data_IF_669108337851
#
_entry.id   IF_669108337851
#
_cell.length_a   1.000
_cell.length_b   1.000
_cell.length_c   1.000
_cell.angle_alpha   90.00
_cell.angle_beta   90.00
_cell.angle_gamma   90.00
#
_symmetry.space_group_name_H-M   'P 1'
#
loop_
_entity.id
_entity.type
_entity.pdbx_description
1 polymer ?
#
# COMPACT_ATOMS: atom_id res chain seq x y z
N UNK A 1 1.44 2.03 -19.76
CA UNK A 1 1.67 2.15 -18.16
C UNK A 1 1.80 0.76 -17.35
N UNK A 2 2.51 0.80 -16.78
CA UNK A 2 2.90 -0.02 -15.94
C UNK A 2 1.77 -0.32 -14.92
N UNK A 3 1.46 -1.27 -14.04
CA UNK A 3 0.47 -1.49 -13.19
C UNK A 3 0.25 -0.61 -12.26
N UNK A 4 1.32 -0.49 -11.71
CA UNK A 4 1.93 0.49 -10.15
C UNK A 4 1.26 1.79 -10.66
N UNK A 5 1.95 2.24 -12.07
CA UNK A 5 0.93 4.09 -12.30
C UNK A 5 -0.16 4.24 -12.59
N UNK A 6 -1.13 2.86 -13.06
CA UNK A 6 -2.13 2.85 -12.83
C UNK A 6 -3.08 2.83 -11.71
N UNK A 7 -2.87 2.37 -10.63
CA UNK A 7 -3.17 2.19 -9.37
C UNK A 7 -2.56 3.96 -8.93
N UNK A 8 -1.43 4.25 -8.80
CA UNK A 8 -1.24 5.51 -8.60
C UNK A 8 -2.24 6.45 -9.57
N UNK A 9 -2.75 6.27 -10.24
CA UNK A 9 -3.33 7.42 -11.41
C UNK A 9 -4.71 7.39 -11.17
N UNK A 10 -5.31 6.48 -11.08
CA UNK A 10 -6.56 5.96 -10.02
C UNK A 10 -6.88 6.32 -8.46
N UNK A 11 -5.68 6.40 -8.05
CA UNK A 11 -5.99 6.91 -6.05
C UNK A 11 -6.22 8.33 -6.53
N UNK A 12 -4.93 9.01 -7.15
CA UNK A 12 -5.17 10.01 -7.26
C UNK A 12 -6.14 11.53 -7.71
N UNK A 13 -6.85 10.48 -8.58
CA UNK A 13 -8.40 10.87 -9.38
C UNK A 13 -9.57 10.79 -8.06
N UNK A 14 -9.29 9.93 -7.52
CA UNK A 14 -10.69 9.63 -6.74
C UNK A 14 -10.25 10.37 -5.19
N UNK A 15 -8.84 10.77 -4.38
CA UNK A 15 -8.95 10.89 -3.77
C UNK A 15 -9.04 12.85 -3.54
N UNK A 16 -9.05 13.25 -5.06
CA UNK A 16 -8.84 14.81 -5.34
C UNK A 16 -10.72 14.87 -5.88
N UNK A 17 -11.14 14.02 -6.01
CA UNK A 17 -12.88 14.18 -5.79
C UNK A 17 -13.29 13.74 -4.44
N UNK A 18 -12.88 12.84 -3.68
CA UNK A 18 -13.28 12.65 -2.37
C UNK A 18 -12.49 14.40 -1.68
N UNK A 19 -11.77 14.92 -1.87
CA UNK A 19 -11.51 16.26 -1.37
C UNK A 19 -12.24 17.22 -2.04
N UNK A 20 -12.96 17.30 -3.13
CA UNK A 20 -13.67 18.36 -3.85
C UNK A 20 -15.27 18.26 -2.90
N UNK A 21 -15.47 17.07 -2.94
CA UNK A 21 -16.69 16.28 -2.21
C UNK A 21 -16.85 16.62 -0.46
N UNK A 22 -15.94 17.09 0.09
CA UNK A 22 -16.04 17.39 1.20
C UNK A 22 -15.23 16.72 2.19
N UNK A 23 -14.45 15.26 2.02
CA UNK A 23 -13.98 14.46 2.51
C UNK A 23 -14.42 13.16 3.06
N UNK A 24 -13.99 12.02 3.84
CA UNK A 24 -14.31 10.98 4.02
C UNK A 24 -16.13 11.04 4.79
N UNK A 25 -16.05 12.06 5.73
CA UNK A 25 -17.57 11.63 6.25
C UNK A 25 -18.41 11.95 5.58
N UNK A 26 -18.57 12.54 4.38
CA UNK A 26 -19.95 12.96 3.12
C UNK A 26 -19.70 11.81 2.40
N UNK A 27 -18.47 11.22 2.10
CA UNK A 27 -18.42 9.96 0.94
C UNK A 27 -18.03 8.84 1.37
N UNK A 28 -18.55 7.85 2.48
CA UNK A 28 -17.94 6.89 3.08
C UNK A 28 -17.33 5.67 2.12
N UNK A 29 -18.25 5.40 1.12
CA UNK A 29 -18.03 4.34 0.42
C UNK A 29 -16.79 4.98 -0.84
N UNK A 30 -16.54 5.75 -0.99
CA UNK A 30 -15.34 6.47 -1.79
C UNK A 30 -14.54 6.39 -1.08
N UNK A 31 -13.72 6.88 0.54
CA UNK A 31 -12.98 6.65 1.47
C UNK A 31 -12.88 5.06 1.19
N UNK A 32 -13.67 4.47 1.60
CA UNK A 32 -13.43 2.54 1.23
C UNK A 32 -12.78 2.28 -0.10
N UNK A 33 -13.17 2.64 -1.08
CA UNK A 33 -12.77 2.80 -2.19
C UNK A 33 -11.06 3.06 -2.60
N UNK A 34 -10.88 4.31 -2.12
CA UNK A 34 -9.82 4.84 -1.72
C UNK A 34 -8.63 4.16 -0.46
N UNK A 35 -8.99 3.60 0.45
CA UNK A 35 -8.49 2.40 1.32
C UNK A 35 -8.01 1.17 0.79
N UNK A 36 -8.99 0.47 -0.33
CA UNK A 36 -8.97 -0.76 -0.82
C UNK A 36 -7.71 -0.80 -2.18
N UNK A 37 -7.18 0.40 -2.48
CA UNK A 37 -6.37 0.90 -3.73
C UNK A 37 -5.36 1.13 -3.03
N UNK A 38 -5.10 1.71 -1.48
CA UNK A 38 -4.21 2.27 -0.79
C UNK A 38 -3.51 0.65 -0.27
N UNK A 39 -4.12 -0.29 0.15
CA UNK A 39 -3.69 -1.85 0.07
C UNK A 39 -3.16 -2.23 -0.88
N UNK A 40 -3.42 -2.24 -2.12
CA UNK A 40 -2.74 -2.50 -3.06
C UNK A 40 -1.87 -2.15 -3.42
N UNK A 41 -1.99 -0.78 -3.71
CA UNK A 41 -0.23 0.03 -3.51
C UNK A 41 0.70 -0.31 -2.54
N UNK A 42 0.10 -0.49 -1.34
CA UNK A 42 1.01 -1.46 -0.64
C UNK A 42 1.64 -2.72 -1.03
N UNK A 43 0.93 -3.79 -1.28
CA UNK A 43 1.15 -4.73 -1.90
C UNK A 43 1.97 -5.24 -2.96
N UNK A 44 1.53 -4.39 -4.22
CA UNK A 44 2.14 -4.39 -5.25
C UNK A 44 4.03 -3.55 -4.97
N UNK A 45 3.80 -3.06 -4.30
CA UNK A 45 5.32 -2.45 -3.57
C UNK A 45 6.17 -3.31 -2.82
N UNK A 46 5.57 -4.21 -2.03
CA UNK A 46 5.97 -5.35 -1.36
C UNK A 46 6.12 -4.84 -0.05
N UNK A 47 4.95 -3.84 0.61
CA UNK A 47 5.03 -2.77 1.75
C UNK A 47 3.74 -3.35 2.76
N UNK A 48 4.07 -3.86 3.78
CA UNK A 48 2.70 -3.74 4.80
C UNK A 48 2.00 -2.57 4.45
N UNK A 49 0.85 -2.71 4.12
CA UNK A 49 -0.57 -1.70 4.30
C UNK A 49 -0.53 -0.98 5.46
N UNK A 50 0.79 -0.49 6.41
CA UNK A 50 0.53 0.50 7.71
C UNK A 50 0.13 2.06 7.15
N UNK A 51 0.28 2.57 8.27
CA UNK A 51 -0.02 4.27 7.80
C UNK A 51 1.46 4.99 7.42
N UNK A 52 2.41 4.38 8.09
CA UNK A 52 3.59 5.20 7.52
C UNK A 52 3.80 4.74 6.01
N UNK A 53 3.72 3.25 5.66
CA UNK A 53 3.89 3.30 3.77
C UNK A 53 2.81 3.75 2.90
N UNK A 54 2.04 3.68 3.58
CA UNK A 54 0.15 4.86 2.88
C UNK A 54 0.59 5.76 2.92
N UNK A 55 1.61 6.68 3.88
CA UNK A 55 1.96 7.80 4.14
C UNK A 55 3.23 8.44 2.21
N UNK A 56 3.64 7.31 2.33
CA UNK A 56 4.37 7.38 1.11
C UNK A 56 4.18 8.27 -0.29
N UNK A 57 2.49 7.84 -0.68
CA UNK A 57 1.44 8.44 -1.29
C UNK A 57 0.36 9.42 -1.29
N UNK A 58 -0.36 9.41 0.07
CA UNK A 58 -1.27 10.11 0.74
C UNK A 58 -1.22 11.07 0.62
N UNK A 59 0.37 12.17 0.48
CA UNK A 59 0.14 13.61 0.82
C UNK A 59 0.63 14.29 -0.92
N UNK A 60 -0.53 14.19 -2.05
CA UNK A 60 -0.38 14.83 -2.74
C UNK A 60 -0.61 15.95 -2.98
N UNK A 61 0.55 17.12 -3.43
CA UNK A 61 -0.11 18.31 -3.17
C UNK A 61 -0.66 18.79 -4.33
N UNK A 62 -2.01 19.51 -4.34
CA UNK A 62 -3.01 19.89 -5.53
C UNK A 62 -2.19 20.85 -6.10
N UNK A 63 -1.02 21.54 -6.25
CA UNK A 63 -0.36 22.70 -7.02
C UNK A 63 0.45 22.14 -8.08
N UNK A 64 0.70 20.32 -7.40
CA UNK A 64 1.61 19.54 -8.32
C UNK A 64 1.20 18.74 -9.55
N UNK A 65 1.78 18.78 -10.31
CA UNK A 65 1.08 17.78 -11.56
C UNK A 65 0.83 16.12 -11.22
N UNK A 66 -0.23 15.75 -11.95
CA UNK A 66 -0.55 14.36 -11.86
C UNK A 66 0.59 13.22 -11.75
N UNK A 67 1.58 13.57 -12.78
CA UNK A 67 2.61 12.85 -13.32
C UNK A 67 4.01 13.16 -12.38
N UNK A 68 3.80 14.17 -11.80
CA UNK A 68 5.15 14.39 -10.91
C UNK A 68 4.47 13.92 -9.51
N UNK A 69 3.31 13.61 -9.22
CA UNK A 69 3.20 12.80 -8.16
C UNK A 69 2.95 11.54 -8.51
N UNK A 70 2.65 11.02 -9.29
CA UNK A 70 2.92 9.04 -9.89
C UNK A 70 4.90 8.94 -9.32
N UNK A 71 5.33 9.77 -10.24
CA UNK A 71 7.07 9.67 -10.17
C UNK A 71 7.38 9.86 -8.98
N UNK A 72 6.87 10.75 -8.07
CA UNK A 72 7.47 10.69 -6.17
C UNK A 72 7.17 9.52 -5.62
N UNK A 73 5.98 9.31 -5.72
CA UNK A 73 5.11 7.84 -5.36
C UNK A 73 5.86 6.89 -5.57
N UNK A 74 6.13 6.62 -6.82
CA UNK A 74 7.04 5.61 -7.23
C UNK A 74 8.67 5.72 -6.63
N UNK A 75 9.00 6.50 -6.52
CA UNK A 75 10.60 6.43 -6.10
C UNK A 75 10.38 6.46 -4.61
N UNK A 76 9.47 6.89 -4.03
CA UNK A 76 9.26 6.70 -2.43
C UNK A 76 9.17 5.12 -1.75
N UNK A 77 8.44 4.60 -2.90
CA UNK A 77 7.45 3.24 -2.56
C UNK A 77 9.18 2.57 -2.98
N UNK A 78 10.01 2.81 -4.09
CA UNK A 78 10.95 1.84 -4.49
C UNK A 78 11.81 2.30 -3.46
N UNK A 79 12.16 3.16 -2.81
CA UNK A 79 13.50 3.41 -1.81
C UNK A 79 13.21 2.94 -0.50
N UNK A 80 11.93 2.85 -0.18
CA UNK A 80 11.53 2.09 0.76
C UNK A 80 11.64 0.61 0.96
N UNK A 81 10.88 0.31 0.20
CA UNK A 81 11.06 -1.30 -0.40
C UNK A 81 12.42 -1.51 -0.52
N UNK A 82 13.51 -0.99 -1.00
CA UNK A 82 14.82 -1.17 -0.82
C UNK A 82 15.45 -1.71 0.83
N UNK A 83 15.22 0.09 1.55
CA UNK A 83 15.35 -0.46 2.63
C UNK A 83 14.29 -1.46 3.76
N UNK A 84 13.15 -1.88 2.96
CA UNK A 84 12.73 -2.60 4.03
C UNK A 84 13.44 -4.26 3.75
N UNK A 85 13.65 -4.41 2.55
CA UNK A 85 15.11 -6.29 2.80
C UNK A 85 15.65 -5.75 2.32
N UNK A 86 16.87 -4.79 3.23
CA UNK A 86 18.10 -4.99 3.40
C UNK A 86 17.53 -4.62 4.89
N UNK A 87 17.19 -3.94 5.61
CA UNK A 87 17.13 -3.71 7.58
C UNK A 87 15.45 -3.55 7.75
N UNK A 88 14.77 -4.76 7.57
CA UNK A 88 13.07 -5.04 8.00
C UNK A 88 13.38 -4.25 9.76
N UNK A 89 12.30 -3.07 9.58
CA UNK A 89 12.39 -2.87 11.11
C UNK A 89 12.02 -3.51 12.27
N UNK A 90 10.99 -4.47 11.98
CA UNK A 90 10.51 -5.32 12.80
C UNK A 90 10.64 -7.14 12.30
N UNK A 91 11.06 -7.72 12.71
CA UNK A 91 10.94 -9.45 11.85
C UNK A 91 9.19 -9.39 11.66
N UNK A 92 9.13 -9.81 10.57
CA UNK A 92 7.92 -10.41 9.54
C UNK A 92 6.89 -10.83 10.60
N UNK A 93 7.08 -12.23 11.48
CA UNK A 93 6.39 -12.43 12.77
C UNK A 93 6.13 -11.52 13.52
N UNK A 94 6.61 -9.84 13.87
CA UNK A 94 5.73 -9.31 14.76
C UNK A 94 4.46 -8.12 14.33
N UNK A 95 4.79 -8.18 12.99
CA UNK A 95 3.33 -7.75 12.52
C UNK A 95 1.90 -8.81 11.81
N UNK A 96 2.37 -9.90 12.31
CA UNK A 96 1.34 -11.04 12.03
C UNK A 96 0.81 -11.55 13.44
N UNK A 97 1.43 -10.68 14.25
CA UNK A 97 0.76 -11.29 16.03
C UNK A 97 -0.58 -10.12 16.41
N UNK A 98 -0.17 -8.99 15.48
CA UNK A 98 -1.08 -8.23 15.67
C UNK A 98 -2.59 -7.46 15.44
N UNK A 99 -3.14 -8.82 15.01
CA UNK A 99 -4.28 -9.37 14.43
C UNK A 99 -4.60 -10.78 15.09
N UNK A 100 -5.06 -10.57 16.38
CA UNK A 100 -5.86 -11.71 16.71
C UNK A 100 -7.13 -11.78 15.95
N UNK A 101 -7.38 -12.14 14.97
CA UNK A 101 -8.74 -12.33 14.27
C UNK A 101 -8.82 -13.91 13.97
N UNK A 102 -9.53 -14.68 14.60
CA UNK A 102 -10.25 -15.70 15.24
C UNK A 102 -10.82 -16.86 14.15
N UNK A 103 -10.08 -16.66 13.05
CA UNK A 103 -10.18 -17.82 12.01
C UNK A 103 -8.80 -18.31 11.13
N UNK A 104 -8.67 -19.99 11.69
CA UNK A 104 -7.54 -20.71 11.12
C UNK A 104 -7.28 -20.33 9.69
N UNK A 105 -6.19 -20.98 9.35
CA UNK A 105 -6.07 -20.61 7.71
C UNK A 105 -5.31 -19.32 7.58
N UNK A 106 -4.42 -18.73 7.96
CA UNK A 106 -3.57 -17.20 7.30
C UNK A 106 -2.99 -17.58 5.92
N UNK A 107 -3.01 -17.29 4.15
CA UNK A 107 -2.12 -17.33 3.23
C UNK A 107 -0.97 -16.03 3.13
N UNK A 108 0.15 -16.89 3.90
CA UNK A 108 1.15 -16.19 3.94
C UNK A 108 2.08 -16.32 2.55
N UNK A 109 2.44 -15.22 2.22
CA UNK A 109 3.53 -14.85 1.26
C UNK A 109 4.81 -14.36 1.69
N UNK A 110 6.08 -15.13 1.66
CA UNK A 110 7.11 -14.78 2.12
C UNK A 110 8.20 -14.44 0.72
N UNK A 111 8.47 -12.76 0.75
CA UNK A 111 9.69 -12.75 -0.14
C UNK A 111 11.33 -13.60 0.38
N UNK A 112 11.50 -14.29 -0.76
CA UNK A 112 13.00 -15.02 -0.37
C UNK A 112 13.66 -13.40 -1.34
N UNK A 113 15.28 -14.07 -1.02
CA UNK A 113 16.12 -13.16 -1.42
C UNK A 113 16.17 -13.49 -2.91
N UNK A 114 15.69 -14.32 -4.08
CA UNK A 114 16.16 -14.18 -5.34
C UNK A 114 14.43 -13.97 -6.10
N UNK A 115 13.86 -13.03 -5.24
CA UNK A 115 12.64 -12.28 -6.12
C UNK A 115 11.26 -13.46 -6.36
N UNK A 116 11.79 -14.99 -5.55
CA UNK A 116 10.40 -15.71 -6.09
C UNK A 116 9.30 -15.75 -4.59
N UNK A 117 8.54 -16.25 -4.52
CA UNK A 117 7.52 -15.98 -3.67
C UNK A 117 6.64 -17.37 -3.59
N UNK A 118 6.64 -17.72 -2.32
CA UNK A 118 6.02 -19.08 -2.20
C UNK A 118 5.00 -18.76 -1.63
N UNK A 119 3.72 -19.50 -1.65
CA UNK A 119 2.37 -19.72 -1.19
C UNK A 119 2.32 -20.57 -0.30
N UNK A 120 2.36 -20.56 1.01
CA UNK A 120 2.39 -21.22 2.21
C UNK A 120 1.09 -21.49 2.87
N UNK A 121 0.56 -22.31 2.81
CA UNK A 121 -1.11 -22.89 3.74
C UNK A 121 -0.40 -23.32 5.03
N UNK A 122 -0.25 -22.80 6.03
CA UNK A 122 0.15 -23.24 7.15
C UNK A 122 -1.25 -23.45 8.04
N UNK A 123 -1.50 -24.78 7.97
CA UNK A 123 -2.29 -25.75 9.35
C UNK A 123 -1.69 -25.26 10.61
N UNK A 124 -2.42 -24.47 11.43
CA UNK A 124 -1.99 -24.16 12.72
C UNK A 124 -2.28 -25.31 13.92
#
# INVERSE_FOLDING_TARGET
>A
MEYMESLLDEYYDLSLKLKILGGPTNHSELYEEILSIEEEICWESSLPASTKNRQLFQFFDPNESKETYIQNAIQSLERTRTKYFYKPEKPFSQFLETKEDNSGLKNIRVPMINGTFYEFLYPV
#
